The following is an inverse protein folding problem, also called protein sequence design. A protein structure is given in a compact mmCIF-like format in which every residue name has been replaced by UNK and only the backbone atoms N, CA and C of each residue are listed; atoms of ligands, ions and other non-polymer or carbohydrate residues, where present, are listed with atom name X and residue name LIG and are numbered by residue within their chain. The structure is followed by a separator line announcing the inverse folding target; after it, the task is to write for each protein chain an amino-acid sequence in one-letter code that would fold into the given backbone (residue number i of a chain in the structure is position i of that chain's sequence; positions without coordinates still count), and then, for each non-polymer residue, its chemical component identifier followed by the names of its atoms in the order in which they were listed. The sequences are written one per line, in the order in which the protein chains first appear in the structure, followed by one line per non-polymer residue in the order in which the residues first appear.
data_IF_852264696242
#
_entry.id   IF_852264696242
#
_cell.length_a   1.000
_cell.length_b   1.000
_cell.length_c   1.000
_cell.angle_alpha   90.00
_cell.angle_beta   90.00
_cell.angle_gamma   90.00
#
_symmetry.space_group_name_H-M   'P 1'
#
loop_
_entity.id
_entity.type
_entity.pdbx_description
1 polymer ?
#
# COMPACT_ATOMS: atom_id res chain seq x y z
N UNK A 1 7.72 -13.71 -4.10
CA UNK A 1 8.23 -14.33 -5.08
C UNK A 1 6.63 -15.01 -5.80
N UNK A 2 6.63 -14.80 -7.17
CA UNK A 2 5.68 -14.92 -8.48
C UNK A 2 6.42 -16.11 -9.20
N UNK A 3 5.52 -17.04 -9.90
CA UNK A 3 5.51 -18.13 -10.69
C UNK A 3 4.31 -17.88 -11.67
N UNK A 4 4.92 -17.96 -12.71
CA UNK A 4 3.55 -18.29 -14.04
C UNK A 4 3.13 -19.64 -14.28
N UNK A 5 2.47 -19.91 -14.14
CA UNK A 5 1.69 -21.27 -14.29
C UNK A 5 0.54 -21.07 -15.46
N UNK A 6 0.39 -22.54 -15.64
CA UNK A 6 -0.54 -23.26 -16.77
C UNK A 6 -1.46 -23.77 -16.26
N UNK A 7 -2.76 -24.11 -16.79
CA UNK A 7 -3.78 -24.71 -16.86
C UNK A 7 -3.52 -25.88 -17.86
N UNK A 8 -3.52 -27.62 -17.13
CA UNK A 8 -4.18 -28.60 -18.47
C UNK A 8 -4.75 -28.90 -19.06
N UNK A 9 -6.12 -28.40 -18.34
CA UNK A 9 -7.36 -28.31 -19.30
C UNK A 9 -7.46 -27.43 -20.39
N UNK A 10 -7.37 -26.15 -19.79
CA UNK A 10 -7.90 -25.18 -21.08
C UNK A 10 -6.51 -24.33 -21.35
N UNK A 11 -5.06 -24.59 -21.04
CA UNK A 11 -3.79 -24.18 -20.97
C UNK A 11 -4.15 -22.33 -21.16
N UNK A 12 -5.26 -21.96 -19.97
CA UNK A 12 -4.84 -20.27 -19.23
C UNK A 12 -3.50 -20.25 -18.88
N UNK A 13 -2.98 -19.12 -19.01
CA UNK A 13 -1.37 -18.71 -18.38
C UNK A 13 -1.70 -17.43 -17.45
N UNK A 14 -1.56 -17.77 -15.99
CA UNK A 14 -1.38 -16.77 -14.76
C UNK A 14 -0.52 -16.92 -13.90
N UNK A 15 -0.53 -15.60 -13.20
CA UNK A 15 0.71 -15.25 -12.37
C UNK A 15 -0.06 -16.12 -11.01
N UNK A 16 0.70 -16.47 -9.98
CA UNK A 16 0.66 -17.05 -8.20
C UNK A 16 1.77 -16.26 -7.49
N UNK A 17 0.82 -15.40 -7.26
CA UNK A 17 1.76 -14.72 -5.33
C UNK A 17 2.25 -15.75 -4.28
N UNK A 18 3.32 -15.95 -3.55
CA UNK A 18 3.67 -16.56 -2.93
C UNK A 18 3.64 -18.04 -3.52
N UNK A 19 3.60 -19.40 -2.48
CA UNK A 19 3.72 -20.47 -2.29
C UNK A 19 2.12 -21.19 -2.10
N UNK A 20 1.16 -20.70 -2.42
CA UNK A 20 0.04 -21.26 -1.83
C UNK A 20 -0.15 -22.69 -2.12
N UNK A 21 -0.89 -23.52 -1.10
CA UNK A 21 -0.85 -24.73 -0.97
C UNK A 21 -1.97 -25.26 -2.49
N UNK A 22 -2.62 -24.22 -2.92
CA UNK A 22 -3.62 -24.84 -4.39
C UNK A 22 -3.52 -22.99 -5.04
N UNK A 23 -3.88 -23.14 -6.09
CA UNK A 23 -4.00 -22.59 -7.30
C UNK A 23 -5.54 -22.45 -7.98
N UNK A 24 -5.86 -21.97 -8.89
CA UNK A 24 -7.61 -21.60 -9.24
C UNK A 24 -6.91 -21.24 -10.61
N UNK A 25 -7.37 -22.04 -11.52
CA UNK A 25 -7.44 -21.48 -13.10
C UNK A 25 -8.49 -20.42 -13.12
N UNK A 26 -8.09 -19.34 -13.49
CA UNK A 26 -8.91 -18.15 -13.83
C UNK A 26 -10.22 -18.06 -14.95
N UNK A 27 -9.76 -19.45 -16.27
CA UNK A 27 -10.85 -19.37 -17.34
C UNK A 27 -11.60 -20.58 -17.20
N UNK A 28 -11.43 -21.33 -16.70
CA UNK A 28 -12.52 -22.61 -15.80
C UNK A 28 -12.29 -22.92 -15.19
N UNK A 29 -12.16 -22.34 -13.85
CA UNK A 29 -12.35 -22.27 -12.52
C UNK A 29 -12.08 -23.70 -11.67
N UNK A 30 -11.09 -24.18 -12.60
CA UNK A 30 -10.50 -25.59 -12.04
C UNK A 30 -9.43 -25.57 -10.60
N UNK A 31 -9.70 -25.83 -9.58
CA UNK A 31 -8.02 -25.92 -8.98
C UNK A 31 -7.67 -27.19 -8.42
N UNK A 32 -6.50 -27.19 -8.51
CA UNK A 32 -5.27 -28.12 -8.42
C UNK A 32 -4.16 -27.59 -7.20
N UNK A 33 -3.51 -28.42 -6.74
CA UNK A 33 -2.22 -27.94 -5.86
C UNK A 33 -1.12 -27.05 -6.62
N UNK A 34 -0.72 -25.97 -5.78
CA UNK A 34 0.13 -25.55 -6.83
C UNK A 34 1.62 -25.98 -7.12
N UNK A 35 2.01 -27.33 -6.64
CA UNK A 35 3.13 -28.04 -6.66
C UNK A 35 2.90 -28.74 -8.01
N UNK A 36 1.50 -28.77 -8.62
CA UNK A 36 1.25 -29.86 -9.75
C UNK A 36 0.75 -29.06 -10.43
N UNK A 37 0.69 -27.61 -10.52
CA UNK A 37 0.40 -26.77 -11.99
C UNK A 37 2.16 -26.81 -12.71
N UNK A 38 2.00 -26.55 -13.82
CA UNK A 38 2.69 -26.33 -15.03
C UNK A 38 3.62 -24.96 -14.82
N UNK A 39 4.80 -24.87 -14.10
CA UNK A 39 5.26 -23.70 -13.57
C UNK A 39 6.19 -23.11 -14.96
N UNK A 40 6.22 -22.41 -15.52
CA UNK A 40 6.90 -21.77 -16.50
C UNK A 40 8.09 -20.98 -16.13
N UNK A 41 8.19 -19.99 -15.34
CA UNK A 41 9.16 -19.42 -14.68
C UNK A 41 9.05 -18.81 -13.21
N UNK A 42 9.90 -18.86 -12.42
CA UNK A 42 9.64 -18.66 -11.03
C UNK A 42 10.63 -17.12 -10.81
N UNK A 43 10.45 -16.14 -10.19
CA UNK A 43 11.03 -15.35 -9.73
C UNK A 43 10.46 -14.14 -8.74
N UNK A 44 11.47 -13.66 -8.22
CA UNK A 44 11.13 -12.09 -7.10
C UNK A 44 10.49 -10.76 -7.58
N UNK A 45 10.74 -11.00 -8.83
CA UNK A 45 10.31 -9.32 -9.53
C UNK A 45 8.75 -9.70 -10.18
N UNK A 46 7.49 -9.04 -10.08
CA UNK A 46 6.52 -9.36 -10.24
C UNK A 46 6.37 -8.71 -11.72
N UNK A 47 7.01 -7.73 -12.45
CA UNK A 47 7.24 -7.36 -13.67
C UNK A 47 8.23 -7.94 -14.86
N UNK A 48 8.90 -8.66 -13.89
CA UNK A 48 9.37 -9.92 -15.02
C UNK A 48 8.32 -11.03 -15.27
N UNK A 49 7.77 -11.59 -14.07
CA UNK A 49 6.67 -12.61 -14.19
C UNK A 49 5.29 -11.67 -15.09
N UNK A 50 4.48 -10.70 -15.63
CA UNK A 50 3.90 -10.58 -16.02
C UNK A 50 4.54 -10.07 -17.42
N UNK A 51 5.67 -9.93 -17.61
CA UNK A 51 6.76 -9.78 -18.83
C UNK A 51 6.72 -11.53 -19.66
N UNK A 52 7.02 -12.13 -19.08
CA UNK A 52 7.27 -13.79 -19.56
C UNK A 52 5.77 -14.18 -19.82
N UNK A 53 4.76 -13.81 -18.90
CA UNK A 53 3.39 -14.30 -19.31
C UNK A 53 2.95 -13.34 -20.64
N UNK A 54 3.25 -12.50 -20.71
CA UNK A 54 3.34 -11.85 -21.81
C UNK A 54 3.40 -12.36 -23.05
N UNK A 55 4.63 -12.42 -23.15
CA UNK A 55 5.28 -12.90 -24.39
C UNK A 55 5.37 -14.24 -25.11
N UNK A 56 4.76 -15.11 -23.78
CA UNK A 56 4.40 -16.42 -23.97
C UNK A 56 2.77 -16.22 -24.79
N UNK A 57 1.92 -15.40 -24.45
CA UNK A 57 0.47 -15.37 -24.97
C UNK A 57 0.83 -14.52 -26.40
N UNK A 58 2.32 -13.65 -26.59
CA UNK A 58 2.19 -12.90 -28.01
C UNK A 58 2.32 -14.23 -28.65
N UNK A 59 3.66 -15.36 -28.53
CA UNK A 59 3.95 -16.20 -29.01
C UNK A 59 2.77 -17.14 -29.80
N UNK A 60 2.03 -17.12 -28.56
CA UNK A 60 0.56 -18.24 -29.05
C UNK A 60 -0.16 -17.77 -30.23
N UNK A 61 -0.04 -16.31 -30.33
CA UNK A 61 -0.91 -15.88 -31.12
C UNK A 61 -0.17 -15.19 -32.47
N UNK A 62 1.09 -15.23 -32.57
CA UNK A 62 1.94 -15.48 -34.20
C UNK A 62 2.54 -13.96 -33.82
N UNK A 63 2.14 -13.32 -32.83
CA UNK A 63 2.65 -11.99 -32.50
C UNK A 63 4.06 -12.02 -31.54
N UNK A 64 5.00 -12.70 -31.68
CA UNK A 64 5.59 -12.61 -30.89
C UNK A 64 7.17 -11.69 -31.23
N UNK A 65 7.21 -11.22 -32.54
CA UNK A 65 8.20 -9.88 -33.35
C UNK A 65 7.80 -8.82 -32.55
N UNK A 66 6.04 -8.35 -32.63
CA UNK A 66 5.66 -7.71 -32.27
C UNK A 66 5.61 -7.39 -30.85
N UNK A 67 5.55 -8.41 -29.91
CA UNK A 67 6.12 -8.06 -28.43
C UNK A 67 7.79 -7.62 -27.74
N UNK A 68 8.67 -8.50 -29.48
CA UNK A 68 9.49 -8.23 -28.84
C UNK A 68 10.36 -6.85 -29.49
N UNK A 69 9.41 -5.88 -29.79
CA UNK A 69 9.97 -4.77 -30.40
C UNK A 69 8.98 -3.86 -28.99
N UNK A 70 7.84 -4.04 -28.54
CA UNK A 70 7.89 -3.58 -26.97
C UNK A 70 9.39 -3.52 -25.91
N UNK A 71 8.96 -2.39 -25.10
CA UNK A 71 10.22 -1.95 -24.32
C UNK A 71 9.32 -2.80 -22.91
N UNK A 72 10.57 -3.44 -21.85
CA UNK A 72 10.04 -4.17 -20.46
C UNK A 72 8.91 -3.19 -19.99
N UNK A 73 8.48 -4.20 -18.74
CA UNK A 73 7.11 -3.64 -18.42
C UNK A 73 7.47 -2.59 -17.57
N UNK A 74 8.98 -2.48 -16.93
CA UNK A 74 9.23 -1.30 -15.78
C UNK A 74 9.56 0.05 -17.04
N UNK A 75 9.73 0.14 -18.08
CA UNK A 75 10.33 1.01 -18.86
C UNK A 75 8.89 1.20 -19.00
N UNK A 76 7.87 0.56 -19.65
CA UNK A 76 6.23 0.89 -19.69
C UNK A 76 6.02 1.46 -18.69
N UNK A 77 5.99 1.31 -17.30
CA UNK A 77 5.54 1.77 -16.57
C UNK A 77 6.00 3.26 -16.55
N UNK A 78 7.56 4.06 -16.22
CA UNK A 78 7.58 4.82 -16.27
C UNK A 78 7.44 5.52 -17.18
N UNK A 79 6.77 5.25 -18.82
CA UNK A 79 6.37 5.71 -19.76
C UNK A 79 4.70 5.91 -19.72
N UNK A 80 4.34 5.36 -18.70
CA UNK A 80 2.97 5.58 -18.00
C UNK A 80 2.56 6.76 -17.20
N UNK A 81 3.55 7.12 -16.79
CA UNK A 81 3.72 8.11 -15.78
C UNK A 81 4.37 9.55 -16.33
N UNK A 82 4.69 9.46 -17.32
CA UNK A 82 4.99 10.16 -18.18
C UNK A 82 3.56 10.66 -19.27
N UNK A 83 3.00 9.48 -19.46
CA UNK A 83 1.96 9.86 -20.64
C UNK A 83 0.30 9.93 -19.84
N UNK A 84 0.15 11.28 -19.62
CA UNK A 84 -0.89 11.81 -18.80
C UNK A 84 -0.77 13.71 -19.16
N UNK A 85 -1.60 14.04 -18.75
CA UNK A 85 -1.91 15.47 -18.08
C UNK A 85 -1.22 15.43 -16.92
N UNK A 86 -0.44 15.68 -16.60
CA UNK A 86 0.82 16.13 -15.70
C UNK A 86 -0.57 16.28 -14.05
N UNK A 87 -0.01 16.37 -13.04
CA UNK A 87 -1.10 17.08 -11.74
C UNK A 87 -1.24 18.60 -12.29
N UNK A 88 0.10 19.25 -12.61
CA UNK A 88 -0.18 20.92 -12.34
C UNK A 88 -0.88 21.30 -13.04
N UNK A 89 -0.71 21.12 -14.52
CA UNK A 89 -1.45 21.10 -15.79
C UNK A 89 -3.07 21.19 -15.62
N UNK A 90 -3.02 19.37 -14.92
CA UNK A 90 -4.83 19.14 -14.86
C UNK A 90 -5.75 20.01 -13.39
N UNK A 91 -4.69 20.58 -12.44
CA UNK A 91 -5.29 21.55 -11.69
C UNK A 91 -5.45 22.69 -11.92
N UNK A 92 -4.53 23.70 -12.86
CA UNK A 92 -4.83 24.80 -13.31
C UNK A 92 -5.80 24.90 -14.94
N UNK A 93 -5.56 23.43 -15.42
CA UNK A 93 -7.14 23.39 -16.66
C UNK A 93 -8.38 23.22 -15.40
N UNK A 94 -8.38 23.10 -14.27
CA UNK A 94 -9.58 22.71 -13.79
C UNK A 94 -9.42 24.35 -12.63
N UNK A 95 -8.61 24.83 -13.26
CA UNK A 95 -9.19 26.52 -12.81
C UNK A 95 -8.56 26.18 -11.30
N UNK A 96 -7.76 25.68 -10.10
CA UNK A 96 -7.01 25.39 -9.05
C UNK A 96 -5.95 25.64 -8.76
N UNK A 97 -4.89 26.33 -8.14
CA UNK A 97 -3.95 26.84 -8.04
C UNK A 97 -2.77 25.68 -7.25
N UNK A 98 -2.21 24.94 -8.18
CA UNK A 98 -1.32 24.18 -8.41
C UNK A 98 0.30 24.04 -6.44
N UNK A 99 0.32 25.45 -6.81
CA UNK A 99 1.51 25.41 -5.68
C UNK A 99 1.05 25.95 -4.44
N UNK A 100 0.02 26.07 -4.18
CA UNK A 100 -1.14 26.55 -3.31
C UNK A 100 -1.57 25.10 -2.95
N UNK A 101 -2.03 24.07 -3.84
CA UNK A 101 -2.05 22.98 -3.30
C UNK A 101 -1.07 22.61 -2.85
N UNK A 102 0.28 22.34 -3.01
CA UNK A 102 1.38 21.38 -3.04
C UNK A 102 1.94 22.05 -1.76
N UNK A 103 1.67 23.36 -1.28
CA UNK A 103 2.08 24.27 -0.38
C UNK A 103 1.24 23.38 1.36
N UNK A 104 -0.22 23.40 0.98
CA UNK A 104 -0.72 22.87 1.78
C UNK A 104 -0.89 21.16 1.90
N UNK A 105 -0.16 20.76 1.16
CA UNK A 105 -0.32 19.31 1.44
C UNK A 105 0.94 19.12 2.08
N UNK A 106 2.27 20.06 2.16
CA UNK A 106 3.34 20.20 3.06
C UNK A 106 2.98 20.67 4.47
N UNK A 107 2.16 21.67 4.75
CA UNK A 107 1.92 21.95 5.65
C UNK A 107 1.22 21.02 6.76
N UNK A 108 0.28 19.92 6.07
CA UNK A 108 -0.36 19.10 6.50
C UNK A 108 0.54 17.81 7.30
N UNK A 109 1.13 17.48 6.33
CA UNK A 109 2.54 16.59 6.92
C UNK A 109 3.06 17.60 7.71
N UNK A 110 2.97 18.73 8.34
CA UNK A 110 3.69 18.91 9.82
C UNK A 110 2.75 19.07 10.45
N UNK A 111 1.68 19.36 10.28
CA UNK A 111 0.28 19.16 11.30
C UNK A 111 0.12 17.50 11.98
N UNK A 112 0.37 18.17 13.07
CA UNK A 112 0.18 16.24 13.95
C UNK A 112 -1.15 16.90 14.53
N UNK A 113 -2.26 15.49 13.64
CA UNK A 113 -3.34 15.56 14.23
C UNK A 113 -3.73 15.12 15.74
N UNK A 114 -4.53 16.09 16.52
CA UNK A 114 -4.72 15.95 17.65
C UNK A 114 -4.92 14.72 18.51
N UNK A 115 -5.08 13.42 17.78
CA UNK A 115 -5.29 11.97 18.34
C UNK A 115 -3.31 11.70 18.50
N UNK A 116 -2.88 12.08 17.65
CA UNK A 116 -0.86 11.56 17.00
C UNK A 116 -0.60 12.77 18.14
N UNK A 117 -0.84 14.04 18.35
CA UNK A 117 -0.37 14.13 19.90
C UNK A 117 -0.63 13.22 20.86
N UNK A 118 -1.64 13.26 20.96
CA UNK A 118 -1.83 12.40 22.07
C UNK A 118 -0.78 10.93 22.25
N UNK A 119 -1.09 10.31 20.93
CA UNK A 119 0.04 8.99 21.18
C UNK A 119 1.63 9.78 21.51
N UNK A 120 1.98 10.84 20.79
CA UNK A 120 3.07 10.86 21.03
C UNK A 120 3.39 11.63 22.59
N UNK A 121 2.95 12.16 23.32
CA UNK A 121 2.83 12.91 24.54
C UNK A 121 2.94 11.41 25.49
N UNK A 122 2.07 10.16 25.26
CA UNK A 122 2.17 8.35 25.93
C UNK A 122 3.51 7.94 25.48
N UNK A 123 4.13 8.34 24.23
CA UNK A 123 5.45 7.63 23.75
C UNK A 123 6.40 8.30 24.37
N UNK A 124 6.64 9.77 24.42
CA UNK A 124 7.57 10.51 24.74
C UNK A 124 8.02 10.72 26.29
N UNK A 125 6.99 10.43 26.96
CA UNK A 125 6.87 11.49 28.51
C UNK A 125 7.28 9.50 28.94
N UNK A 126 7.94 9.40 29.96
CA UNK A 126 8.40 8.44 31.21
C UNK A 126 6.87 8.07 32.07
N UNK A 127 6.18 6.97 31.40
CA UNK A 127 4.85 6.82 32.42
C UNK A 127 4.09 7.94 32.78
N UNK A 128 3.61 8.36 32.12
CA UNK A 128 2.59 9.58 32.01
C UNK A 128 1.77 9.49 32.90
N UNK A 129 1.34 10.08 33.20
CA UNK A 129 -0.11 10.23 34.03
C UNK A 129 -1.30 10.87 33.29
N UNK A 130 -2.54 10.82 32.87
CA UNK A 130 -3.18 11.79 32.47
C UNK A 130 -2.81 12.99 32.61
N UNK A 131 -1.98 14.00 33.42
CA UNK A 131 -2.06 14.97 34.03
C UNK A 131 -0.74 15.50 32.95
N UNK A 132 0.01 14.64 33.31
CA UNK A 132 1.00 14.98 32.35
C UNK A 132 0.97 15.21 30.60
N UNK A 133 0.19 14.14 30.24
CA UNK A 133 -0.61 13.96 28.81
C UNK A 133 -1.37 15.38 28.56
N UNK A 134 -2.51 15.98 29.68
CA UNK A 134 -2.84 16.71 29.13
C UNK A 134 -2.32 18.24 29.31
N UNK A 135 -0.63 18.20 30.16
CA UNK A 135 0.00 19.52 30.09
C UNK A 135 0.74 19.45 28.84
N UNK A 136 1.35 18.30 28.13
CA UNK A 136 2.09 17.84 26.81
C UNK A 136 1.28 18.81 25.74
N UNK A 137 -0.23 17.75 25.90
CA UNK A 137 -1.21 18.30 24.77
C UNK A 137 -1.65 19.62 24.87
N UNK A 138 -1.90 20.32 25.60
CA UNK A 138 -2.50 21.32 25.78
C UNK A 138 -1.37 22.45 25.35
N UNK A 139 0.13 22.47 25.71
CA UNK A 139 0.71 22.77 25.17
C UNK A 139 1.11 23.27 23.46
N UNK A 140 0.52 22.37 22.97
CA UNK A 140 0.45 21.92 20.95
C UNK A 140 -1.46 22.60 20.70
N UNK A 141 -1.87 22.87 21.66
CA UNK A 141 -3.62 23.36 21.34
C UNK A 141 -4.55 22.44 21.22
N UNK A 142 -4.14 20.98 22.51
CA UNK A 142 -5.29 20.17 22.32
C UNK A 142 -5.94 20.34 23.43
N UNK A 143 -7.47 20.77 23.58
CA UNK A 143 -8.20 20.82 24.46
C UNK A 143 -7.82 19.92 25.52
N UNK A 144 -7.93 20.14 26.75
CA UNK A 144 -7.89 18.97 27.94
C UNK A 144 -9.01 17.58 28.44
N UNK A 145 -10.35 18.40 27.33
CA UNK A 145 -11.24 17.64 27.22
C UNK A 145 -11.06 15.98 26.52
N UNK A 146 -10.67 16.81 25.31
CA UNK A 146 -10.18 16.00 24.33
C UNK A 146 -9.68 14.53 24.48
N UNK A 147 -8.35 15.27 24.71
CA UNK A 147 -6.84 14.55 25.85
C UNK A 147 -7.46 13.59 26.71
N UNK A 148 -8.47 13.84 26.93
CA UNK A 148 -9.03 12.87 28.23
C UNK A 148 -9.78 11.42 27.71
N UNK A 149 -10.51 12.43 26.57
CA UNK A 149 -11.50 10.94 25.77
C UNK A 149 -10.56 10.45 24.94
N UNK A 150 -9.58 10.73 23.93
CA UNK A 150 -8.86 10.26 23.54
C UNK A 150 -7.83 8.45 24.44
N UNK A 151 -7.01 9.28 25.53
CA UNK A 151 -6.75 8.34 26.69
C UNK A 151 -7.50 7.08 27.13
N UNK A 152 -8.52 7.54 26.98
CA UNK A 152 -10.39 6.89 27.48
C UNK A 152 -10.60 5.64 26.27
N UNK A 153 -10.40 5.99 24.95
CA UNK A 153 -10.52 5.47 23.58
C UNK A 153 -9.60 4.50 23.42
N UNK A 154 -8.33 5.13 23.27
CA UNK A 154 -7.16 4.46 23.27
C UNK A 154 -7.06 2.96 24.24
N UNK A 155 -7.33 3.03 25.53
CA UNK A 155 -7.12 2.02 26.02
C UNK A 155 -8.42 0.75 25.89
N UNK A 156 -9.70 1.43 26.00
CA UNK A 156 -10.80 0.53 25.18
C UNK A 156 -10.36 0.54 24.06
N UNK A 157 -9.99 0.49 23.10
CA UNK A 157 -9.47 0.46 21.86
C UNK A 157 -8.65 -0.73 21.92
N UNK A 158 -7.92 -1.19 23.12
CA UNK A 158 -6.37 -2.11 23.26
C UNK A 158 -5.08 -1.57 22.91
N UNK A 159 -5.06 -0.56 22.60
CA UNK A 159 -4.07 0.67 22.08
C UNK A 159 -2.73 1.06 23.00
N UNK A 160 -3.27 0.82 24.43
CA UNK A 160 -2.94 2.06 25.11
C UNK A 160 -3.12 0.85 27.06
N UNK A 161 -2.42 0.29 27.85
CA UNK A 161 -3.06 -0.04 28.66
C UNK A 161 -2.82 1.46 29.88
N UNK A 162 -3.61 1.23 30.57
CA UNK A 162 -3.38 2.16 31.97
C UNK A 162 -3.15 1.53 32.92
N UNK A 163 -2.19 1.82 34.55
CA UNK A 163 -1.68 0.96 35.20
C UNK A 163 -1.16 2.30 36.25
N UNK A 164 -1.76 1.95 37.15
CA UNK A 164 -1.50 2.97 38.46
C UNK A 164 -1.72 4.40 37.85
N UNK A 165 -2.71 4.52 37.07
CA UNK A 165 -2.76 6.14 36.73
C UNK A 165 -1.86 6.26 35.50
N UNK A 166 -0.76 5.66 35.30
CA UNK A 166 0.07 5.92 34.38
C UNK A 166 -0.11 4.85 32.96
N UNK A 167 0.13 6.00 31.96
CA UNK A 167 -0.23 5.07 30.59
C UNK A 167 1.31 5.04 29.77
N UNK A 168 0.73 3.69 28.79
CA UNK A 168 1.40 3.24 28.06
C UNK A 168 1.04 2.81 27.08
N UNK A 169 1.74 2.92 25.85
CA UNK A 169 1.14 2.57 24.37
C UNK A 169 1.89 0.53 24.40
N UNK A 170 0.68 0.36 23.10
CA UNK A 170 0.58 -1.67 23.01
C UNK A 170 1.42 -1.75 22.04
#
# INVERSE_FOLDING_TARGET
MYAVVGCDECAALWIVEGDPETSQCPRCGRTRGHEKRREFVTTEDEDHAREVRSSMLAARQGEGEAFAELDSFAELEGRVEEAGIDDETYLEGSGLDPERIAEAAEEEATSKSREEIVREAVQTLDAPTEADVVEYTTRRDVPADYTKRALAKLVRAGEATESNGTYRLL
#
